data_IF_183265486597
#
_entry.id   IF_183265486597
#
_cell.length_a   1.000
_cell.length_b   1.000
_cell.length_c   1.000
_cell.angle_alpha   90.00
_cell.angle_beta   90.00
_cell.angle_gamma   90.00
#
_symmetry.space_group_name_H-M   'P 1'
#
loop_
_entity.id
_entity.type
_entity.pdbx_description
1 polymer ?
#
# COMPACT_ATOMS: atom_id res chain seq x y z
N UNK A 1 -29.51 -2.88 -23.02
CA UNK A 1 -31.32 -2.68 -22.70
C UNK A 1 -31.31 -1.48 -21.68
N UNK A 2 -32.41 -0.67 -22.28
CA UNK A 2 -32.53 0.84 -21.92
C UNK A 2 -31.69 2.06 -20.84
N UNK A 3 -31.66 2.82 -21.77
CA UNK A 3 -31.48 4.13 -21.00
C UNK A 3 -32.61 4.30 -20.10
N UNK A 4 -32.00 5.75 -18.98
CA UNK A 4 -32.83 6.28 -18.49
C UNK A 4 -32.57 7.30 -17.79
N UNK A 5 -32.57 8.51 -18.91
CA UNK A 5 -32.26 9.93 -18.55
C UNK A 5 -33.26 10.55 -17.64
N UNK A 6 -32.85 10.90 -16.91
CA UNK A 6 -33.64 12.78 -16.27
C UNK A 6 -33.28 12.81 -14.96
N UNK A 7 -33.11 14.29 -14.62
CA UNK A 7 -33.02 14.77 -12.90
C UNK A 7 -31.95 15.53 -13.03
N UNK A 8 -32.03 16.89 -13.05
CA UNK A 8 -31.22 17.83 -12.78
C UNK A 8 -31.06 18.40 -11.26
N UNK A 9 -30.18 17.97 -10.16
CA UNK A 9 -30.15 18.72 -9.49
C UNK A 9 -28.43 19.36 -9.03
N UNK A 10 -27.40 20.62 -9.26
CA UNK A 10 -26.59 20.98 -9.05
C UNK A 10 -26.51 20.73 -7.42
N UNK A 11 -26.49 19.46 -7.18
CA UNK A 11 -25.75 19.01 -6.13
C UNK A 11 -24.71 19.75 -5.54
N UNK A 12 -24.45 20.65 -4.74
CA UNK A 12 -23.23 21.35 -4.21
C UNK A 12 -22.15 19.72 -4.19
N UNK A 13 -20.37 20.31 -4.35
CA UNK A 13 -19.80 19.34 -4.34
C UNK A 13 -19.65 18.37 -3.05
N UNK A 14 -20.82 17.64 -2.89
CA UNK A 14 -20.39 16.90 -2.02
C UNK A 14 -19.47 16.05 -1.48
N UNK A 15 -18.28 16.46 -1.06
CA UNK A 15 -17.49 16.09 -0.62
C UNK A 15 -17.09 14.65 -0.71
N UNK A 16 -16.62 14.29 -2.19
CA UNK A 16 -16.21 12.90 -2.24
C UNK A 16 -15.34 12.48 -1.22
N UNK A 17 -15.60 11.44 -0.44
CA UNK A 17 -14.47 10.57 0.78
C UNK A 17 -13.98 9.87 -0.05
N UNK A 18 -12.67 10.25 -0.24
CA UNK A 18 -11.92 9.35 -0.98
C UNK A 18 -11.07 8.19 0.04
N UNK A 19 -11.79 7.01 0.07
CA UNK A 19 -10.92 6.07 0.94
C UNK A 19 -9.60 5.90 -0.02
N UNK A 20 -8.04 6.22 1.20
CA UNK A 20 -6.63 5.72 -0.22
C UNK A 20 -6.19 4.72 0.76
N UNK A 21 -5.69 3.47 0.36
CA UNK A 21 -5.00 2.38 0.99
C UNK A 21 -3.22 2.54 0.38
N UNK A 22 -2.81 3.28 1.05
CA UNK A 22 -1.67 2.88 1.87
C UNK A 22 -0.65 1.27 1.51
N UNK A 23 0.23 1.31 1.02
CA UNK A 23 0.61 -0.01 1.63
C UNK A 23 2.53 0.68 1.30
N UNK A 24 3.14 0.00 2.42
CA UNK A 24 4.82 0.49 2.68
C UNK A 24 5.27 -0.87 2.70
N UNK A 25 6.23 -0.74 1.96
CA UNK A 25 6.70 -2.06 1.46
C UNK A 25 8.75 -1.80 1.47
N UNK A 26 9.70 -2.05 2.11
CA UNK A 26 10.89 -1.97 2.36
C UNK A 26 11.59 -3.72 3.04
N UNK A 27 12.61 -3.56 3.13
CA UNK A 27 13.58 -4.76 3.43
C UNK A 27 13.65 -4.42 4.80
N UNK A 28 13.94 -3.38 5.45
CA UNK A 28 13.79 -2.99 7.21
C UNK A 28 13.08 -3.15 8.14
N UNK A 29 12.55 -4.21 8.13
CA UNK A 29 11.28 -4.33 9.30
C UNK A 29 11.24 -2.93 10.51
N UNK A 30 12.70 -3.08 11.11
CA UNK A 30 12.56 -1.91 12.53
C UNK A 30 12.22 -0.70 11.70
N UNK A 31 12.80 0.15 10.58
CA UNK A 31 12.17 1.23 9.81
C UNK A 31 11.65 1.11 9.56
N UNK A 32 9.83 0.05 9.14
CA UNK A 32 9.05 0.34 8.48
C UNK A 32 8.13 0.13 9.36
N UNK A 33 7.83 -0.33 10.43
CA UNK A 33 7.23 -0.35 12.21
C UNK A 33 7.44 0.95 12.54
N UNK A 34 8.70 1.35 12.44
CA UNK A 34 8.53 3.13 12.98
C UNK A 34 8.02 4.15 12.30
N UNK A 35 8.13 4.05 10.82
CA UNK A 35 7.21 4.62 9.93
C UNK A 35 5.92 4.64 10.07
N UNK A 36 5.52 2.90 10.10
CA UNK A 36 4.28 2.74 10.48
C UNK A 36 3.75 3.40 11.17
N UNK A 37 3.75 3.42 12.43
CA UNK A 37 3.71 4.00 13.99
C UNK A 37 3.46 5.72 13.59
N UNK A 38 4.33 6.15 13.27
CA UNK A 38 4.48 8.08 13.08
C UNK A 38 3.27 8.47 11.79
N UNK A 39 3.25 7.39 11.16
CA UNK A 39 1.89 8.02 10.11
C UNK A 39 0.73 7.90 10.96
N UNK A 40 0.08 6.76 11.52
CA UNK A 40 -1.16 6.61 12.36
C UNK A 40 -0.97 7.24 13.31
N UNK A 41 -0.20 8.07 14.21
CA UNK A 41 0.07 9.14 14.94
C UNK A 41 -0.31 10.20 14.44
N UNK A 42 0.52 10.42 13.25
CA UNK A 42 -0.10 12.09 12.60
C UNK A 42 -1.19 11.97 11.56
N UNK A 43 -1.86 10.87 11.54
CA UNK A 43 -3.32 10.46 10.74
C UNK A 43 -4.43 10.45 12.57
N UNK A 44 -4.39 10.36 13.01
CA UNK A 44 -5.13 10.55 14.58
C UNK A 44 -4.74 11.78 14.92
N UNK A 45 -4.14 12.23 15.00
CA UNK A 45 -3.98 14.04 14.97
C UNK A 45 -4.77 14.68 14.05
N UNK A 46 -5.04 14.47 12.90
CA UNK A 46 -5.67 15.31 12.01
C UNK A 46 -6.88 14.61 11.81
N UNK A 47 -7.27 14.03 12.87
CA UNK A 47 -8.55 13.19 12.96
C UNK A 47 -9.34 12.55 11.67
N UNK A 48 -8.46 11.71 11.09
CA UNK A 48 -9.18 10.92 9.66
C UNK A 48 -8.90 9.68 10.63
N UNK A 49 -10.04 8.79 9.82
CA UNK A 49 -10.25 7.46 10.34
C UNK A 49 -9.30 6.34 9.50
N UNK A 50 -9.01 6.19 10.40
CA UNK A 50 -7.51 4.96 10.30
C UNK A 50 -8.42 3.54 10.26
N UNK A 51 -7.69 2.76 8.93
CA UNK A 51 -7.92 1.31 9.53
C UNK A 51 -6.44 0.87 9.79
N UNK A 52 -5.85 0.14 10.88
CA UNK A 52 -4.72 -0.18 11.81
C UNK A 52 -3.75 -0.99 10.23
N UNK A 53 -2.57 -1.27 10.53
CA UNK A 53 -1.32 -1.78 9.68
C UNK A 53 -2.03 -3.10 9.33
N UNK A 54 -2.15 -3.89 8.23
CA UNK A 54 -2.14 -4.63 7.62
C UNK A 54 -1.04 -5.57 7.37
N UNK A 55 -0.50 -6.59 8.22
CA UNK A 55 0.62 -6.85 7.96
C UNK A 55 0.68 -7.96 6.94
N UNK A 56 1.56 -7.83 5.68
CA UNK A 56 1.69 -8.57 4.67
C UNK A 56 3.04 -9.64 4.85
N UNK A 57 3.07 -11.04 4.17
CA UNK A 57 3.76 -11.90 4.30
C UNK A 57 5.42 -10.86 4.61
N UNK A 58 6.32 -11.76 4.82
CA UNK A 58 7.64 -11.06 4.52
C UNK A 58 8.11 -12.21 3.58
N UNK A 59 8.43 -11.65 2.33
CA UNK A 59 8.99 -12.47 1.16
C UNK A 59 10.28 -12.72 1.12
N UNK A 60 11.49 -13.69 1.28
CA UNK A 60 12.48 -13.72 1.07
C UNK A 60 12.51 -14.46 -0.35
N UNK A 61 12.94 -13.53 -1.43
CA UNK A 61 13.76 -13.54 -2.09
C UNK A 61 15.53 -14.71 -2.07
N UNK A 62 15.27 -16.28 -2.68
CA UNK A 62 16.20 -16.66 -2.79
C UNK A 62 16.94 -17.04 -4.40
N UNK A 63 17.89 -16.26 -5.02
CA UNK A 63 18.30 -16.26 -6.12
C UNK A 63 19.31 -17.50 -6.03
N UNK A 64 19.18 -18.44 -6.79
CA UNK A 64 20.55 -19.84 -6.81
C UNK A 64 21.11 -19.81 -8.53
N UNK A 65 22.24 -19.30 -7.92
CA UNK A 65 23.43 -19.22 -9.22
C UNK A 65 24.26 -20.86 -9.72
N UNK A 66 24.41 -21.04 -10.71
CA UNK A 66 25.74 -22.28 -10.70
C UNK A 66 27.20 -21.09 -9.99
N UNK A 67 28.04 -21.72 -8.90
CA UNK A 67 29.02 -20.82 -8.56
C UNK A 67 30.22 -20.81 -9.46
N UNK A 68 30.26 -21.42 -10.46
CA UNK A 68 30.91 -22.11 -11.51
C UNK A 68 30.87 -20.88 -12.78
N UNK A 69 31.47 -19.97 -13.58
CA UNK A 69 31.39 -18.96 -14.65
C UNK A 69 31.17 -20.03 -16.05
N UNK A 70 32.27 -20.87 -16.08
CA UNK A 70 32.13 -21.51 -17.19
C UNK A 70 33.52 -22.93 -17.48
N UNK A 71 32.91 -24.36 -17.13
CA UNK A 71 33.44 -25.33 -16.75
C UNK A 71 34.58 -25.68 -18.07
N UNK A 72 36.03 -25.04 -17.77
CA UNK A 72 36.88 -25.61 -18.43
C UNK A 72 38.19 -26.35 -18.15
N UNK A 73 38.10 -27.35 -17.26
CA UNK A 73 38.98 -28.02 -16.58
C UNK A 73 38.36 -29.54 -16.07
N UNK A 74 38.36 -30.36 -17.43
CA UNK A 74 39.40 -31.22 -17.04
C UNK A 74 40.83 -31.82 -16.96
#
# INVERSE_FOLDING_TARGET
>A
IAFKDTGKTPMEPEVAIHHIRMTLTSHNIKSLEKVSTDLIRGAKEKNLKVKGPVQMPIKALRITTRNIPCSEKF
#
